data_IF_750795276854
#
_entry.id   IF_750795276854
#
_cell.length_a   1.000
_cell.length_b   1.000
_cell.length_c   1.000
_cell.angle_alpha   90.00
_cell.angle_beta   90.00
_cell.angle_gamma   90.00
#
_symmetry.space_group_name_H-M   'P 1'
#
loop_
_entity.id
_entity.type
_entity.pdbx_description
1 polymer ?
#
# COMPACT_ATOMS: atom_id res chain seq x y z
N UNK A 1 40.32 32.43 20.32
CA UNK A 1 38.20 32.69 20.22
C UNK A 1 37.29 32.35 18.73
N UNK A 2 38.66 32.99 17.88
CA UNK A 2 37.51 33.00 16.16
C UNK A 2 37.98 31.52 15.92
N UNK A 3 39.25 30.71 16.03
CA UNK A 3 39.28 30.08 15.78
C UNK A 3 38.10 28.43 16.06
N UNK A 4 38.14 28.58 17.54
CA UNK A 4 37.07 27.61 18.20
C UNK A 4 35.34 27.70 18.09
N UNK A 5 35.33 29.13 17.39
CA UNK A 5 33.84 29.61 16.65
C UNK A 5 33.51 29.14 15.61
N UNK A 6 34.31 29.19 14.46
CA UNK A 6 34.53 29.08 13.18
C UNK A 6 34.02 27.21 13.18
N UNK A 7 34.90 26.36 13.86
CA UNK A 7 35.01 24.73 14.46
C UNK A 7 33.48 24.25 14.32
N UNK A 8 32.80 25.39 15.39
CA UNK A 8 31.89 24.97 15.72
C UNK A 8 30.55 24.84 15.00
N UNK A 9 30.98 26.70 14.26
CA UNK A 9 29.68 26.46 12.80
C UNK A 9 30.12 25.83 12.16
N UNK A 10 31.16 25.21 11.98
CA UNK A 10 31.58 24.36 10.91
C UNK A 10 30.44 22.65 11.39
N UNK A 11 31.15 22.31 12.49
CA UNK A 11 30.45 21.01 13.13
C UNK A 11 28.89 21.41 12.46
N UNK A 12 28.16 22.32 13.49
CA UNK A 12 26.58 22.93 13.40
C UNK A 12 26.25 22.65 11.73
N UNK A 13 27.07 23.07 11.25
CA UNK A 13 26.41 22.99 9.46
C UNK A 13 26.67 21.49 9.33
N UNK A 14 27.43 20.80 9.32
CA UNK A 14 28.03 19.51 8.88
C UNK A 14 26.33 18.65 9.99
N UNK A 15 26.29 18.75 10.95
CA UNK A 15 25.21 18.05 11.66
C UNK A 15 24.10 18.88 10.89
N UNK A 16 23.44 19.85 10.73
CA UNK A 16 22.33 20.56 9.92
C UNK A 16 22.32 19.29 8.36
N UNK A 17 23.24 19.07 7.73
CA UNK A 17 23.54 18.60 6.41
C UNK A 17 23.31 17.43 6.17
N UNK A 18 23.91 16.34 7.51
CA UNK A 18 23.44 15.32 7.93
C UNK A 18 21.72 15.00 8.14
N UNK A 19 21.00 15.58 8.93
CA UNK A 19 19.52 16.19 9.18
C UNK A 19 18.79 16.20 8.12
N UNK A 20 19.25 16.87 7.15
CA UNK A 20 18.60 17.21 6.19
C UNK A 20 18.81 15.86 5.21
N UNK A 21 19.91 15.15 4.98
CA UNK A 21 19.93 13.92 4.09
C UNK A 21 18.85 13.10 4.67
N UNK A 22 19.02 12.86 6.15
CA UNK A 22 18.28 11.59 6.75
C UNK A 22 16.60 12.34 6.72
N UNK A 23 16.51 13.16 6.77
CA UNK A 23 14.89 13.94 6.54
C UNK A 23 14.47 13.92 5.57
N UNK A 24 15.24 13.60 4.18
CA UNK A 24 14.95 13.27 2.66
C UNK A 24 14.31 11.87 2.29
N UNK A 25 15.95 11.06 2.90
CA UNK A 25 15.57 9.32 3.22
C UNK A 25 14.23 9.30 3.79
N UNK A 26 14.14 9.42 4.73
CA UNK A 26 12.85 9.25 5.75
C UNK A 26 11.84 9.69 4.44
N UNK A 27 11.45 10.81 4.34
CA UNK A 27 10.34 11.71 3.39
C UNK A 27 10.13 10.38 2.05
N UNK A 28 11.46 10.05 1.45
CA UNK A 28 11.57 9.16 0.11
C UNK A 28 11.13 7.54 0.41
N UNK A 29 10.96 6.90 1.68
CA UNK A 29 10.47 5.63 2.13
C UNK A 29 9.30 6.16 2.26
N UNK A 30 8.66 7.20 3.61
CA UNK A 30 7.02 7.45 3.70
C UNK A 30 6.45 7.60 2.16
N UNK A 31 7.11 8.05 0.95
CA UNK A 31 6.23 7.66 -0.12
C UNK A 31 5.98 5.98 -0.76
N UNK A 32 7.10 5.82 -0.49
CA UNK A 32 6.90 4.48 -0.99
C UNK A 32 5.94 3.69 -0.39
N UNK A 33 5.93 4.06 1.38
CA UNK A 33 5.28 2.72 2.11
C UNK A 33 3.77 3.33 1.62
N UNK A 34 3.32 4.60 1.22
CA UNK A 34 2.14 4.96 1.16
C UNK A 34 1.22 4.77 0.13
N UNK A 35 2.42 4.71 -1.14
CA UNK A 35 2.16 3.81 -2.63
C UNK A 35 1.80 2.25 -1.98
N UNK A 36 2.54 1.70 -1.37
CA UNK A 36 2.38 0.03 -1.33
C UNK A 36 1.32 0.07 -0.36
N UNK A 37 0.62 0.92 0.26
CA UNK A 37 -0.39 1.05 1.31
C UNK A 37 -1.50 1.34 0.50
N UNK A 38 -1.51 2.00 -0.81
CA UNK A 38 -2.60 2.30 -1.60
C UNK A 38 -2.72 1.21 -2.09
N UNK A 39 -1.72 0.53 -2.61
CA UNK A 39 -1.35 -0.52 -3.63
C UNK A 39 -2.77 -1.91 -3.09
N UNK A 40 -2.08 -1.98 -1.59
CA UNK A 40 -2.65 -3.52 -1.05
C UNK A 40 -4.21 -3.25 -0.79
N UNK A 41 -4.27 -2.16 -0.19
CA UNK A 41 -5.85 -1.65 -0.10
C UNK A 41 -6.79 -1.91 -1.49
N UNK A 42 -5.83 -1.44 -2.69
CA UNK A 42 -7.00 -1.48 -3.69
C UNK A 42 -7.02 -2.70 -4.01
N UNK A 43 -6.02 -3.63 -4.07
CA UNK A 43 -6.21 -5.11 -3.95
C UNK A 43 -7.28 -5.72 -3.61
N UNK A 44 -7.13 -5.65 -1.85
CA UNK A 44 -7.98 -5.64 -1.20
C UNK A 44 -9.23 -5.46 -1.61
N UNK A 45 -9.66 -4.51 -1.77
CA UNK A 45 -11.18 -3.77 -2.37
C UNK A 45 -11.42 -4.84 -3.74
N UNK A 46 -10.78 -5.14 -4.50
CA UNK A 46 -10.68 -5.87 -5.48
C UNK A 46 -11.26 -7.27 -5.44
N UNK A 47 -10.25 -7.91 -4.14
CA UNK A 47 -10.83 -8.97 -3.87
C UNK A 47 -12.26 -9.32 -2.57
N UNK A 48 -12.88 -8.25 -1.87
CA UNK A 48 -13.68 -8.23 -1.27
C UNK A 48 -15.01 -8.11 -2.45
N UNK A 49 -14.58 -7.47 -3.47
CA UNK A 49 -15.51 -7.29 -4.71
C UNK A 49 -16.09 -8.68 -5.25
N UNK A 50 -15.05 -9.53 -5.65
CA UNK A 50 -14.92 -10.97 -5.85
C UNK A 50 -15.61 -11.62 -5.41
N UNK A 51 -15.12 -11.38 -3.81
CA UNK A 51 -15.51 -12.36 -2.61
C UNK A 51 -17.32 -12.26 -2.67
N UNK A 52 -17.76 -11.32 -2.93
CA UNK A 52 -19.57 -11.08 -3.09
C UNK A 52 -19.67 -11.63 -3.99
N UNK A 53 -19.50 -11.53 -5.48
CA UNK A 53 -19.83 -12.19 -6.65
C UNK A 53 -19.45 -13.56 -6.20
N UNK A 54 -18.35 -14.24 -5.78
CA UNK A 54 -18.51 -15.68 -5.53
C UNK A 54 -19.74 -16.21 -4.83
N UNK A 55 -19.91 -15.39 -3.66
CA UNK A 55 -21.29 -15.94 -2.59
C UNK A 55 -22.65 -15.68 -3.42
N UNK A 56 -22.61 -14.80 -4.72
CA UNK A 56 -24.18 -14.93 -5.51
C UNK A 56 -24.22 -15.38 -6.56
N UNK A 57 -22.91 -16.05 -7.02
CA UNK A 57 -22.59 -16.32 -8.34
C UNK A 57 -24.23 -17.59 -8.88
N UNK A 58 -24.66 -18.90 -7.79
CA UNK A 58 -25.53 -19.36 -8.10
C UNK A 58 -27.14 -18.34 -8.51
N UNK A 59 -27.25 -17.13 -8.25
CA UNK A 59 -28.50 -16.07 -7.97
C UNK A 59 -28.04 -15.60 -10.03
N UNK A 60 -26.60 -15.54 -10.24
CA UNK A 60 -26.56 -15.16 -11.54
C UNK A 60 -26.91 -16.16 -12.58
N UNK A 61 -26.88 -17.75 -11.89
CA UNK A 61 -26.65 -18.77 -13.45
C UNK A 61 -28.30 -18.53 -14.25
N UNK A 62 -28.60 -18.78 -15.47
CA UNK A 62 -30.03 -19.12 -15.81
C UNK A 62 -30.05 -17.16 -16.18
N UNK A 63 -29.33 -16.30 -15.51
CA UNK A 63 -29.98 -15.06 -15.79
C UNK A 63 -28.87 -14.38 -16.96
N UNK A 64 -29.97 -13.38 -17.50
CA UNK A 64 -28.85 -12.27 -18.27
C UNK A 64 -27.65 -11.42 -17.29
N UNK A 65 -26.81 -11.51 -16.96
CA UNK A 65 -25.62 -11.06 -16.14
C UNK A 65 -24.85 -9.49 -17.36
N UNK A 66 -24.47 -8.35 -16.47
CA UNK A 66 -24.04 -7.51 -17.05
C UNK A 66 -22.77 -7.64 -16.51
N UNK A 67 -21.74 -7.96 -17.81
CA UNK A 67 -20.05 -7.98 -17.47
C UNK A 67 -19.15 -6.42 -17.44
N UNK A 68 -19.19 -5.89 -16.72
CA UNK A 68 -18.07 -4.92 -16.91
C UNK A 68 -16.88 -5.29 -17.91
N UNK A 69 -16.51 -4.30 -18.67
CA UNK A 69 -14.87 -4.13 -19.72
C UNK A 69 -14.28 -2.71 -19.54
N UNK A 70 -14.94 -2.15 -18.92
CA UNK A 70 -14.19 -0.46 -18.77
C UNK A 70 -15.31 0.45 -18.14
N UNK A 71 -14.91 1.42 -17.73
CA UNK A 71 -15.70 2.54 -17.37
C UNK A 71 -16.69 2.71 -18.10
N UNK A 72 -17.79 2.09 -17.42
CA UNK A 72 -19.17 2.67 -17.81
C UNK A 72 -19.81 1.82 -19.10
N UNK A 73 -19.39 0.88 -19.26
CA UNK A 73 -19.51 -0.47 -20.16
C UNK A 73 -19.33 -1.26 -19.84
N UNK A 74 -20.45 -1.94 -20.20
CA UNK A 74 -21.02 -3.57 -20.00
C UNK A 74 -21.60 -4.31 -21.44
N UNK A 75 -20.93 -5.90 -21.21
CA UNK A 75 -21.60 -6.77 -22.48
C UNK A 75 -22.84 -7.96 -21.25
N UNK A 76 -23.55 -7.87 -22.21
CA UNK A 76 -24.71 -8.97 -21.69
C UNK A 76 -23.79 -10.29 -21.55
N UNK A 77 -24.15 -11.25 -20.50
CA UNK A 77 -23.75 -12.58 -20.84
C UNK A 77 -24.27 -13.28 -20.15
N UNK A 78 -24.14 -14.69 -19.91
CA UNK A 78 -25.02 -15.97 -19.39
C UNK A 78 -23.80 -16.86 -18.58
N UNK A 79 -23.63 -16.74 -17.57
CA UNK A 79 -22.60 -17.78 -16.60
C UNK A 79 -23.27 -19.54 -16.80
N UNK A 80 -22.77 -20.07 -17.60
CA UNK A 80 -22.85 -21.42 -17.85
C UNK A 80 -23.03 -22.65 -17.05
N UNK A 81 -21.92 -22.12 -16.20
CA UNK A 81 -21.30 -22.91 -15.30
C UNK A 81 -21.15 -22.29 -14.36
N UNK A 82 -21.80 -22.15 -13.13
CA UNK A 82 -21.60 -21.24 -11.74
C UNK A 82 -20.68 -22.19 -10.57
N UNK A 83 -20.44 -23.20 -10.84
CA UNK A 83 -20.27 -24.12 -10.28
C UNK A 83 -18.37 -24.49 -9.82
N UNK A 84 -17.93 -23.48 -10.87
CA UNK A 84 -15.95 -23.46 -11.23
C UNK A 84 -16.26 -21.87 -11.73
N UNK A 85 -14.72 -21.69 -11.36
CA UNK A 85 -14.27 -20.94 -11.51
C UNK A 85 -12.39 -20.31 -12.01
N UNK A 86 -12.09 -19.51 -12.61
CA UNK A 86 -10.76 -19.67 -13.02
C UNK A 86 -10.23 -18.40 -12.10
N UNK A 87 -9.16 -18.86 -11.50
CA UNK A 87 -8.01 -18.49 -10.83
C UNK A 87 -7.05 -18.06 -10.93
N UNK A 88 -6.41 -16.99 -11.66
CA UNK A 88 -4.90 -16.66 -11.17
C UNK A 88 -4.21 -17.34 -9.85
N UNK A 89 -3.74 -18.15 -10.38
CA UNK A 89 -2.63 -18.67 -8.67
C UNK A 89 -0.89 -17.76 -9.10
N UNK A 90 -0.77 -16.82 -9.95
CA UNK A 90 0.61 -16.17 -10.19
C UNK A 90 1.48 -17.10 -11.43
N UNK A 91 2.52 -16.52 -11.80
CA UNK A 91 3.06 -16.89 -12.79
C UNK A 91 2.77 -16.83 -14.29
N UNK A 92 1.64 -16.45 -14.92
CA UNK A 92 0.66 -16.29 -15.57
C UNK A 92 -0.39 -17.60 -15.96
N UNK A 93 -0.04 -18.60 -14.63
CA UNK A 93 -0.93 -19.61 -14.67
C UNK A 93 -2.64 -19.04 -14.22
N UNK A 94 -3.25 -20.02 -14.81
CA UNK A 94 -4.77 -19.60 -14.66
C UNK A 94 -5.51 -21.27 -14.23
N UNK A 95 -5.82 -21.55 -13.02
CA UNK A 95 -6.32 -22.64 -12.58
C UNK A 95 -8.11 -22.84 -12.39
N UNK A 96 -8.66 -23.72 -12.93
CA UNK A 96 -9.76 -23.58 -12.50
C UNK A 96 -10.27 -24.19 -11.29
N UNK A 97 -11.28 -23.78 -10.49
CA UNK A 97 -11.66 -23.90 -8.88
C UNK A 97 -12.81 -23.93 -9.06
N UNK A 98 -13.24 -25.10 -7.98
CA UNK A 98 -14.89 -25.34 -7.32
C UNK A 98 -15.25 -23.84 -6.63
N UNK A 99 -16.13 -23.13 -6.71
CA UNK A 99 -16.53 -22.02 -5.98
C UNK A 99 -15.93 -21.67 -4.38
N UNK A 100 -16.09 -23.21 -3.67
CA UNK A 100 -16.06 -23.15 -2.69
C UNK A 100 -14.88 -22.75 -1.55
N UNK A 101 -13.77 -23.44 -2.89
CA UNK A 101 -12.26 -23.59 -3.17
C UNK A 101 -11.77 -21.84 -3.45
N UNK A 102 -12.44 -21.58 -4.53
CA UNK A 102 -12.13 -20.30 -4.90
C UNK A 102 -12.31 -18.95 -3.61
N UNK A 103 -13.46 -19.11 -3.04
CA UNK A 103 -13.75 -18.63 -1.53
C UNK A 103 -12.94 -18.24 -0.59
N UNK A 104 -12.43 -19.72 -0.24
CA UNK A 104 -11.12 -19.99 0.78
C UNK A 104 -9.84 -19.40 0.06
N UNK A 105 -9.30 -19.61 -1.37
CA UNK A 105 -8.55 -18.57 -1.98
C UNK A 105 -8.59 -17.50 -1.46
N UNK A 106 -9.37 -16.76 -1.63
CA UNK A 106 -9.41 -15.13 -1.79
C UNK A 106 -9.31 -15.07 -0.65
N UNK A 107 -10.01 -15.61 0.59
CA UNK A 107 -10.16 -14.85 1.95
C UNK A 107 -8.63 -15.50 2.00
N UNK A 108 -8.22 -15.81 2.42
CA UNK A 108 -6.66 -16.65 2.50
C UNK A 108 -5.31 -15.15 2.10
N UNK A 109 -6.03 -15.02 0.51
CA UNK A 109 -5.58 -13.81 -0.04
C UNK A 109 -5.94 -12.26 0.67
N UNK A 110 -6.68 -12.25 1.31
CA UNK A 110 -7.32 -10.87 1.46
C UNK A 110 -6.41 -11.24 3.34
N UNK A 111 -6.80 -11.98 3.55
CA UNK A 111 -5.95 -12.02 5.10
C UNK A 111 -4.49 -12.12 5.17
N UNK A 112 -4.03 -12.15 4.32
CA UNK A 112 -2.15 -12.12 3.65
C UNK A 112 -2.16 -10.00 3.42
N UNK A 113 -2.91 -10.08 2.88
CA UNK A 113 -3.05 -8.30 2.31
C UNK A 113 -3.43 -7.58 3.81
N UNK A 114 -4.02 -8.03 4.62
CA UNK A 114 -4.32 -7.18 5.87
C UNK A 114 -3.03 -7.37 7.13
N UNK A 115 -2.64 -8.26 7.01
CA UNK A 115 -1.11 -8.68 7.81
C UNK A 115 0.13 -7.50 7.12
N UNK A 116 0.02 -7.45 5.76
CA UNK A 116 0.78 -6.48 5.13
C UNK A 116 0.70 -5.44 4.90
N UNK A 117 -0.77 -4.86 5.05
CA UNK A 117 -0.77 -3.33 5.25
C UNK A 117 -0.81 -3.34 6.35
N UNK A 118 -1.45 -3.94 7.84
CA UNK A 118 -1.03 -3.98 9.48
C UNK A 118 0.12 -3.15 9.01
N UNK A 119 1.38 -4.36 8.87
CA UNK A 119 2.63 -4.16 9.08
C UNK A 119 3.33 -2.58 8.42
N UNK A 120 2.55 -1.77 6.84
CA UNK A 120 3.07 -0.97 6.45
C UNK A 120 2.89 0.49 6.79
N UNK A 121 1.36 0.48 7.64
CA UNK A 121 0.99 1.12 8.71
C UNK A 121 1.34 1.53 9.89
N UNK A 122 2.13 0.60 10.34
CA UNK A 122 3.00 0.46 11.34
C UNK A 122 4.56 1.26 10.99
N UNK A 123 5.17 0.86 9.81
CA UNK A 123 6.16 1.67 9.56
C UNK A 123 5.96 3.02 8.97
N UNK A 124 4.50 3.14 8.53
CA UNK A 124 4.42 4.69 8.55
C UNK A 124 4.21 5.37 9.20
N UNK A 125 3.53 4.86 10.59
CA UNK A 125 3.44 5.75 11.83
C UNK A 125 5.22 5.99 12.65
N UNK A 126 5.89 4.58 12.60
CA UNK A 126 7.54 5.10 12.49
C UNK A 126 7.91 6.37 11.99
N UNK A 127 7.66 6.31 10.37
CA UNK A 127 8.19 7.32 9.65
C UNK A 127 7.92 8.52 10.07
N UNK A 128 6.41 8.87 10.40
CA UNK A 128 6.06 10.24 10.82
C UNK A 128 6.61 10.58 11.78
N UNK A 129 6.69 9.63 13.25
CA UNK A 129 7.36 10.41 13.90
C UNK A 129 8.59 10.64 13.81
N UNK A 130 9.51 10.02 13.18
CA UNK A 130 10.86 10.03 12.89
C UNK A 130 11.01 11.30 11.99
N UNK A 131 10.24 11.63 11.22
CA UNK A 131 9.98 12.85 10.20
C UNK A 131 9.99 13.85 11.23
N UNK A 132 8.87 13.88 11.88
CA UNK A 132 8.26 14.91 13.02
C UNK A 132 10.22 15.51 14.11
N UNK A 133 10.42 14.00 14.77
CA UNK A 133 11.46 14.40 15.57
C UNK A 133 12.68 15.46 14.68
N UNK A 134 13.07 15.04 13.20
CA UNK A 134 14.10 15.17 13.02
C UNK A 134 13.68 16.95 11.83
N UNK A 135 12.50 16.95 12.19
CA UNK A 135 12.11 18.26 11.57
C UNK A 135 12.47 19.49 12.71
N UNK A 136 11.80 19.16 14.12
CA UNK A 136 12.07 19.46 14.78
C UNK A 136 13.33 19.95 15.23
N UNK A 137 14.45 18.85 15.18
CA UNK A 137 15.93 19.12 15.21
C UNK A 137 16.59 20.03 13.98
N UNK A 138 16.13 19.95 12.95
CA UNK A 138 16.42 21.01 12.02
C UNK A 138 15.82 22.40 12.18
N UNK A 139 15.10 22.81 12.68
CA UNK A 139 14.38 24.00 12.90
C UNK A 139 15.04 24.09 14.24
N UNK A 140 15.93 23.59 15.48
CA UNK A 140 16.46 24.16 16.22
C UNK A 140 17.90 24.15 15.82
N UNK A 141 18.77 23.33 14.74
CA UNK A 141 19.84 23.60 14.23
C UNK A 141 19.89 24.95 13.77
N UNK A 142 19.09 25.40 12.65
CA UNK A 142 19.10 26.69 12.30
C UNK A 142 19.30 27.23 13.24
N UNK A 143 17.67 27.39 14.11
CA UNK A 143 18.42 28.76 15.04
C UNK A 143 19.44 28.85 15.64
N UNK A 144 19.86 27.93 15.84
CA UNK A 144 21.23 28.47 16.62
C UNK A 144 22.88 28.71 16.02
N UNK A 145 21.94 28.38 14.22
CA UNK A 145 22.71 29.29 13.23
C UNK A 145 23.05 30.64 13.29
N UNK A 146 22.17 30.98 14.00
CA UNK A 146 21.64 32.48 13.24
C UNK A 146 21.88 33.20 14.54
N UNK A 147 22.09 32.89 15.72
CA UNK A 147 22.05 33.88 17.02
C UNK A 147 23.63 33.96 16.71
#
# INVERSE_FOLDING_TARGET
MAEIQGKREEEEEATLAELRYLHRTYMERYSLVMEEIRNVVGENNSLSGASVVLGNIENASNHETLIGVGPGIYLKGLIENPDTVMVSVGGGYIVEKGVEDAKKFVEGWIERHNKEANALMKEREELEGAIMDISYRIGKAQEELHV
#
